data_IF_676834642754
#
_entry.id   IF_676834642754
#
_cell.length_a   1.000
_cell.length_b   1.000
_cell.length_c   1.000
_cell.angle_alpha   90.00
_cell.angle_beta   90.00
_cell.angle_gamma   90.00
#
_symmetry.space_group_name_H-M   'P 1'
#
loop_
_entity.id
_entity.type
_entity.pdbx_description
1 polymer ?
#
# COMPACT_ATOMS: atom_id res chain seq x y z
N UNK A 1 -24.65 -33.98 -7.39
CA UNK A 1 -24.33 -33.10 -7.74
C UNK A 1 -23.04 -32.09 -7.60
N UNK A 2 -22.43 -31.37 -8.53
CA UNK A 2 -21.63 -30.35 -8.24
C UNK A 2 -22.60 -29.38 -8.50
N UNK A 3 -23.34 -28.21 -7.89
CA UNK A 3 -23.71 -27.32 -8.21
C UNK A 3 -22.73 -25.76 -8.61
N UNK A 4 -23.19 -25.93 -10.03
CA UNK A 4 -22.30 -24.82 -10.64
C UNK A 4 -23.21 -23.11 -10.06
N UNK A 5 -22.16 -22.78 -9.31
CA UNK A 5 -22.21 -21.96 -9.18
C UNK A 5 -22.43 -20.53 -10.16
N UNK A 6 -23.34 -19.90 -11.04
CA UNK A 6 -23.65 -18.96 -11.93
C UNK A 6 -22.02 -18.02 -12.22
N UNK A 7 -21.07 -18.20 -13.30
CA UNK A 7 -20.14 -17.50 -13.61
C UNK A 7 -20.73 -15.79 -12.66
N UNK A 8 -19.92 -15.29 -11.89
CA UNK A 8 -20.40 -13.81 -11.97
C UNK A 8 -19.12 -13.27 -12.90
N UNK A 9 -19.79 -12.84 -13.63
CA UNK A 9 -19.37 -11.36 -14.76
C UNK A 9 -19.67 -10.24 -14.50
N UNK A 10 -18.52 -9.30 -14.20
CA UNK A 10 -18.66 -7.89 -14.11
C UNK A 10 -17.78 -7.34 -14.77
N UNK A 11 -18.33 -6.36 -15.70
CA UNK A 11 -17.56 -5.50 -16.84
C UNK A 11 -17.92 -3.87 -16.61
N UNK A 12 -16.81 -3.21 -16.33
CA UNK A 12 -16.98 -1.74 -16.20
C UNK A 12 -16.26 -0.95 -17.68
N UNK A 13 -16.54 -0.27 -18.04
CA UNK A 13 -15.85 1.23 -18.91
C UNK A 13 -16.04 2.12 -18.23
N UNK A 14 -14.47 2.83 -17.84
CA UNK A 14 -14.29 3.64 -16.64
C UNK A 14 -13.35 5.05 -17.70
N UNK A 15 -13.61 6.18 -17.37
CA UNK A 15 -12.58 7.28 -17.44
C UNK A 15 -11.84 7.88 -16.52
N UNK A 16 -10.61 7.80 -16.37
CA UNK A 16 -9.49 7.69 -15.80
C UNK A 16 -8.33 8.90 -15.72
N UNK A 17 -8.18 9.68 -14.48
CA UNK A 17 -7.31 10.85 -14.34
C UNK A 17 -6.63 10.19 -13.15
N UNK A 18 -4.66 10.82 -13.49
CA UNK A 18 -4.01 10.50 -12.75
C UNK A 18 -3.34 11.35 -12.70
N UNK A 19 -3.00 12.46 -11.38
CA UNK A 19 -2.07 13.49 -11.17
C UNK A 19 -0.89 12.95 -10.12
N UNK A 20 0.53 13.09 -10.71
CA UNK A 20 1.63 13.10 -9.81
C UNK A 20 2.38 14.30 -9.64
N UNK A 21 2.39 14.70 -8.58
CA UNK A 21 3.72 15.55 -8.13
C UNK A 21 4.99 14.99 -7.29
N UNK A 22 5.99 15.10 -7.30
CA UNK A 22 6.94 15.04 -7.17
C UNK A 22 8.07 15.78 -6.95
N UNK A 23 8.27 16.34 -5.74
CA UNK A 23 9.46 16.85 -5.30
C UNK A 23 10.16 16.18 -4.08
N UNK A 24 11.11 15.83 -4.72
CA UNK A 24 12.33 15.06 -3.92
C UNK A 24 13.71 15.38 -4.50
N UNK A 25 14.78 14.93 -3.83
CA UNK A 25 15.95 15.42 -3.74
C UNK A 25 17.27 14.93 -5.00
N UNK A 26 16.12 13.34 -4.73
CA UNK A 26 16.67 11.77 -5.94
C UNK A 26 15.51 10.96 -6.58
N UNK A 27 15.52 10.82 -7.76
CA UNK A 27 14.28 10.11 -8.02
C UNK A 27 14.55 8.76 -7.60
N UNK A 28 15.38 7.74 -7.59
CA UNK A 28 15.89 6.15 -7.57
C UNK A 28 15.85 6.25 -6.13
N UNK A 29 16.63 7.09 -5.10
CA UNK A 29 17.08 7.03 -4.05
C UNK A 29 16.77 8.13 -2.60
N UNK A 30 15.55 8.56 -3.10
CA UNK A 30 15.07 10.12 -2.09
C UNK A 30 15.30 9.81 -0.84
N UNK A 31 15.64 10.96 -0.27
CA UNK A 31 16.38 11.13 1.07
C UNK A 31 15.63 12.44 2.20
N UNK A 32 15.23 13.02 0.92
CA UNK A 32 14.46 14.41 0.94
C UNK A 32 13.18 15.08 0.23
N UNK A 33 12.26 15.31 0.79
CA UNK A 33 10.84 15.74 0.09
C UNK A 33 9.85 15.05 0.15
N UNK A 34 8.86 15.03 -0.77
CA UNK A 34 7.68 14.62 -0.76
C UNK A 34 7.03 14.23 -2.34
N UNK A 35 6.37 13.09 -2.40
CA UNK A 35 5.40 12.48 -3.42
C UNK A 35 4.20 12.68 -3.44
N UNK A 36 3.65 13.00 -3.87
CA UNK A 36 1.75 12.60 -3.82
C UNK A 36 0.99 12.48 -5.46
N UNK A 37 0.30 11.56 -5.42
CA UNK A 37 -0.39 10.64 -6.28
C UNK A 37 -1.86 10.66 -6.35
N UNK A 38 -2.89 11.54 -6.86
CA UNK A 38 -4.17 11.50 -6.59
C UNK A 38 -4.36 11.02 -8.38
N UNK A 39 -5.65 9.92 -7.77
CA UNK A 39 -6.16 9.27 -9.04
C UNK A 39 -7.47 9.45 -9.25
N UNK A 40 -8.38 9.49 -9.72
CA UNK A 40 -9.79 9.45 -9.93
C UNK A 40 -10.53 8.81 -11.39
N UNK A 41 -11.42 8.14 -11.22
CA UNK A 41 -12.22 7.34 -11.97
C UNK A 41 -13.85 7.97 -12.21
N UNK A 42 -14.58 7.90 -13.01
CA UNK A 42 -15.73 7.79 -13.11
C UNK A 42 -15.98 6.38 -14.48
N UNK A 43 -17.33 5.31 -13.82
CA UNK A 43 -17.40 4.66 -14.99
C UNK A 43 -18.76 4.13 -14.87
N UNK A 44 -19.23 3.00 -16.06
CA UNK A 44 -20.51 2.37 -15.32
C UNK A 44 -20.02 1.31 -15.13
N UNK A 45 -20.97 -0.09 -14.65
CA UNK A 45 -20.63 -0.80 -14.34
C UNK A 45 -21.81 -1.85 -14.86
N UNK A 46 -21.90 -3.21 -15.11
CA UNK A 46 -22.55 -4.13 -15.86
C UNK A 46 -22.45 -5.95 -15.17
N UNK A 47 -23.21 -6.37 -14.16
CA UNK A 47 -22.98 -7.65 -13.29
C UNK A 47 -24.09 -8.83 -13.74
N UNK A 48 -24.15 -9.59 -14.20
CA UNK A 48 -24.71 -10.64 -13.92
C UNK A 48 -24.93 -11.23 -12.66
N UNK A 49 -24.78 -10.72 -11.56
CA UNK A 49 -25.44 -11.35 -10.27
C UNK A 49 -25.81 -9.72 -9.11
N UNK A 50 -25.77 -8.79 -9.96
CA UNK A 50 -26.28 -7.39 -9.76
C UNK A 50 -26.57 -5.75 -10.48
N UNK A 51 -27.31 -4.94 -10.06
CA UNK A 51 -27.68 -3.80 -10.86
C UNK A 51 -26.30 -3.05 -11.74
N UNK A 52 -26.58 -2.77 -12.85
CA UNK A 52 -25.75 -2.15 -13.80
C UNK A 52 -25.39 -0.84 -12.95
N UNK A 53 -24.71 0.02 -12.87
CA UNK A 53 -24.71 1.96 -12.65
C UNK A 53 -23.63 2.42 -12.61
N UNK A 54 -23.55 3.92 -12.27
CA UNK A 54 -21.95 4.47 -12.16
C UNK A 54 -21.77 3.98 -11.08
N UNK A 55 -20.18 4.17 -11.24
CA UNK A 55 -19.11 4.03 -9.88
C UNK A 55 -18.44 5.37 -10.12
N UNK A 56 -17.11 5.70 -9.07
CA UNK A 56 -16.28 6.19 -9.25
C UNK A 56 -15.41 5.69 -8.31
N UNK A 57 -13.94 6.08 -8.61
CA UNK A 57 -12.65 5.69 -7.70
C UNK A 57 -12.03 6.44 -7.71
N UNK A 58 -11.77 6.95 -6.35
CA UNK A 58 -10.61 8.18 -5.80
C UNK A 58 -9.41 7.27 -4.88
N UNK A 59 -7.88 7.85 -5.15
CA UNK A 59 -7.18 7.28 -4.61
C UNK A 59 -6.25 8.18 -4.42
N UNK A 60 -5.52 8.13 -2.93
CA UNK A 60 -4.71 9.24 -2.87
C UNK A 60 -3.55 8.10 -2.36
N UNK A 61 -1.95 8.61 -2.79
CA UNK A 61 -0.87 7.60 -1.95
C UNK A 61 -0.18 9.19 -1.52
N UNK A 62 0.65 9.44 -0.50
CA UNK A 62 1.14 10.45 -0.04
C UNK A 62 2.40 9.81 0.75
N UNK A 63 4.00 10.23 0.13
CA UNK A 63 4.93 9.87 0.72
C UNK A 63 5.78 10.77 0.79
N UNK A 64 6.66 10.71 2.46
CA UNK A 64 7.57 12.12 2.46
C UNK A 64 8.56 11.16 3.31
N UNK A 65 9.96 11.90 2.90
CA UNK A 65 11.06 11.53 2.97
C UNK A 65 11.73 12.76 3.87
N UNK A 66 12.71 12.56 5.05
CA UNK A 66 13.07 13.42 5.35
C UNK A 66 15.12 13.03 6.46
N UNK A 67 15.57 13.95 5.83
CA UNK A 67 16.51 13.19 7.12
C UNK A 67 16.13 13.62 8.39
N UNK A 68 16.83 13.28 9.08
CA UNK A 68 16.50 13.41 11.06
C UNK A 68 17.37 13.82 11.81
N UNK A 69 18.76 14.13 11.09
CA UNK A 69 19.75 15.31 11.22
C UNK A 69 19.69 16.12 11.73
N UNK A 70 20.04 17.09 13.17
CA UNK A 70 19.66 18.14 13.73
C UNK A 70 18.31 18.40 14.47
N UNK A 71 17.97 17.12 14.74
CA UNK A 71 16.60 17.05 15.67
C UNK A 71 17.07 17.24 17.41
N UNK A 72 16.09 18.01 18.35
CA UNK A 72 16.70 18.17 19.30
C UNK A 72 17.07 16.62 20.09
N UNK A 73 18.22 16.57 20.89
CA UNK A 73 18.76 16.01 21.34
C UNK A 73 19.92 14.76 20.59
N UNK A 74 20.01 15.06 19.19
CA UNK A 74 20.94 14.31 18.68
C UNK A 74 20.78 12.87 18.25
N UNK A 75 19.98 11.93 18.32
CA UNK A 75 20.20 10.53 18.81
C UNK A 75 20.01 10.30 17.58
N UNK A 76 19.26 10.87 16.80
CA UNK A 76 18.33 10.56 15.46
C UNK A 76 19.56 10.89 13.83
N UNK A 77 20.74 11.72 14.75
CA UNK A 77 21.64 12.05 13.54
C UNK A 77 22.08 10.86 12.64
N UNK A 78 21.86 11.35 11.37
CA UNK A 78 22.12 10.21 10.15
C UNK A 78 21.32 8.77 10.09
N UNK A 79 20.26 9.66 10.68
CA UNK A 79 19.35 8.61 10.09
C UNK A 79 18.12 9.46 9.21
N UNK A 80 17.00 8.44 8.54
CA UNK A 80 16.25 9.22 7.64
C UNK A 80 15.05 8.31 7.80
N UNK A 81 14.00 9.09 7.62
CA UNK A 81 12.91 8.93 7.35
C UNK A 81 11.70 8.27 6.05
N UNK A 82 11.18 7.65 6.23
CA UNK A 82 10.01 8.24 5.27
C UNK A 82 8.60 7.55 6.38
N UNK A 83 7.51 8.14 5.63
CA UNK A 83 6.40 8.55 6.13
C UNK A 83 5.56 8.15 4.59
N UNK A 84 4.51 7.04 4.85
CA UNK A 84 3.58 6.58 3.25
C UNK A 84 2.24 6.76 4.16
N UNK A 85 1.13 7.29 3.44
CA UNK A 85 0.01 7.44 3.48
C UNK A 85 -0.64 7.18 2.03
N UNK A 86 -1.97 5.92 2.07
CA UNK A 86 -2.74 5.56 1.04
C UNK A 86 -3.92 5.60 1.83
N UNK A 87 -5.23 5.93 1.01
CA UNK A 87 -6.52 6.33 0.97
C UNK A 87 -6.85 5.78 -0.33
N UNK A 88 -8.15 4.93 0.00
CA UNK A 88 -9.24 4.77 -1.21
C UNK A 88 -10.57 4.90 -0.93
N UNK A 89 -11.75 5.11 -1.55
CA UNK A 89 -12.60 4.82 -1.63
C UNK A 89 -13.37 4.61 -3.39
N UNK A 90 -14.29 3.52 -3.44
CA UNK A 90 -15.11 3.71 -4.37
C UNK A 90 -16.72 4.15 -4.03
N UNK A 91 -16.96 5.12 -4.65
CA UNK A 91 -18.39 5.03 -4.48
C UNK A 91 -19.52 4.70 -5.13
N UNK A 92 -20.17 3.53 -4.97
CA UNK A 92 -21.65 3.75 -5.73
C UNK A 92 -22.94 3.16 -4.73
N UNK A 93 -23.65 2.77 -5.55
CA UNK A 93 -24.97 2.76 -4.74
C UNK A 93 -24.63 0.89 -4.70
N UNK A 94 -25.47 0.59 -3.34
CA UNK A 94 -25.08 -0.63 -2.97
C UNK A 94 -25.33 -2.03 -3.79
N UNK A 95 -26.79 -1.38 -4.84
CA UNK A 95 -26.86 -2.26 -5.39
C UNK A 95 -26.29 -2.33 -6.74
N UNK A 96 -25.06 -2.12 -6.96
CA UNK A 96 -24.40 -1.47 -7.94
C UNK A 96 -23.25 -2.40 -7.99
N UNK A 97 -22.99 -4.15 -8.36
CA UNK A 97 -21.72 -4.42 -8.52
C UNK A 97 -20.97 -3.80 -9.33
N UNK A 98 -19.72 -3.45 -8.63
CA UNK A 98 -18.30 -3.43 -9.25
C UNK A 98 -17.23 -4.43 -9.53
N UNK A 99 -16.54 -4.63 -10.61
CA UNK A 99 -15.38 -5.96 -10.77
C UNK A 99 -14.63 -5.21 -9.29
N UNK A 100 -14.01 -6.52 -9.22
CA UNK A 100 -13.17 -6.49 -8.12
C UNK A 100 -11.50 -5.54 -8.13
N UNK A 101 -11.49 -5.65 -9.97
CA UNK A 101 -9.87 -5.18 -9.89
C UNK A 101 -10.33 -3.11 -9.87
N UNK A 102 -11.53 -2.59 -9.50
CA UNK A 102 -11.73 -1.73 -9.10
C UNK A 102 -12.03 -1.07 -7.93
N UNK A 103 -11.84 -2.23 -6.83
CA UNK A 103 -11.98 -2.37 -6.09
C UNK A 103 -10.46 -2.72 -5.08
N UNK A 104 -10.36 -2.53 -3.79
CA UNK A 104 -9.24 -2.56 -3.04
C UNK A 104 -8.74 -3.44 -1.87
N UNK A 105 -7.63 -3.88 -2.25
CA UNK A 105 -7.53 -4.96 -1.20
C UNK A 105 -5.88 -4.66 -0.59
N UNK A 106 -5.32 -4.89 1.09
CA UNK A 106 -4.36 -4.69 1.28
C UNK A 106 -3.43 -6.15 1.21
N UNK A 107 -2.53 -5.37 2.21
CA UNK A 107 -1.14 -6.60 2.72
C UNK A 107 0.21 -6.71 1.47
N UNK A 108 1.37 -7.21 2.14
CA UNK A 108 2.20 -7.24 1.15
C UNK A 108 2.93 -5.98 1.43
N UNK A 109 4.39 -5.82 -0.16
CA UNK A 109 5.62 -4.90 0.39
C UNK A 109 5.18 -3.66 0.30
N UNK A 110 4.40 -2.86 -0.58
CA UNK A 110 4.05 -1.44 -0.49
C UNK A 110 2.46 -1.75 -0.16
N UNK A 111 2.42 -2.06 1.11
CA UNK A 111 0.84 -2.22 1.54
C UNK A 111 1.28 -2.06 3.18
N UNK A 112 1.04 -3.55 3.79
CA UNK A 112 1.45 -3.81 4.96
C UNK A 112 2.33 -5.40 4.87
N UNK A 113 3.67 -4.88 5.35
CA UNK A 113 4.44 -6.17 5.23
C UNK A 113 4.31 -6.69 6.64
N UNK A 114 4.73 -7.73 6.55
CA UNK A 114 3.90 -9.30 7.65
C UNK A 114 2.92 -9.84 6.98
N UNK A 115 1.84 -9.29 5.75
CA UNK A 115 1.18 -10.07 5.46
C UNK A 115 1.16 -10.43 4.01
N UNK A 116 0.31 -11.11 3.45
CA UNK A 116 0.36 -11.45 1.63
C UNK A 116 -0.05 -10.30 1.36
N UNK A 117 0.75 -10.44 -0.22
CA UNK A 117 0.50 -9.69 -1.53
C UNK A 117 -1.62 -9.68 -0.69
N UNK A 118 -2.30 -8.73 -1.37
CA UNK A 118 -3.49 -8.41 -1.28
C UNK A 118 -4.37 -9.68 -0.08
N UNK A 119 -3.97 -10.01 1.36
CA UNK A 119 -4.66 -10.61 1.55
C UNK A 119 -5.48 -10.36 2.54
N UNK A 120 -5.21 -8.79 2.84
CA UNK A 120 -6.13 -7.42 4.06
C UNK A 120 -7.38 -7.38 3.25
N UNK A 121 -8.50 -7.64 3.61
CA UNK A 121 -9.38 -7.39 2.98
C UNK A 121 -10.86 -7.85 4.03
N UNK A 122 -11.87 -7.24 3.49
CA UNK A 122 -13.30 -8.46 4.31
C UNK A 122 -13.10 -9.92 3.51
N UNK A 123 -13.55 -10.65 4.67
CA UNK A 123 -13.43 -12.75 4.51
C UNK A 123 -15.18 -12.69 3.63
N UNK A 124 -15.15 -13.09 2.97
CA UNK A 124 -16.58 -13.45 1.70
C UNK A 124 -16.48 -14.73 1.66
N UNK A 125 -17.38 -15.88 1.69
CA UNK A 125 -17.32 -17.18 1.54
C UNK A 125 -15.73 -17.92 1.54
N UNK A 126 -15.17 -17.55 3.04
CA UNK A 126 -13.92 -18.28 3.56
C UNK A 126 -12.58 -17.64 2.53
N UNK A 127 -12.85 -16.65 1.44
CA UNK A 127 -12.12 -16.08 0.42
C UNK A 127 -11.62 -14.07 0.79
N UNK A 128 -10.58 -13.90 0.82
CA UNK A 128 -10.23 -12.43 1.31
C UNK A 128 -11.08 -11.78 -0.08
N UNK A 129 -11.79 -11.06 0.00
CA UNK A 129 -12.85 -10.24 -1.08
C UNK A 129 -12.30 -8.77 -1.23
N UNK A 130 -12.95 -8.20 -2.33
CA UNK A 130 -12.09 -7.06 -2.36
C UNK A 130 -12.89 -5.94 -1.69
N UNK A 131 -13.04 -4.60 -1.77
CA UNK A 131 -13.56 -3.42 -0.51
C UNK A 131 -13.34 -2.16 -1.46
N UNK A 132 -14.81 -1.38 -0.70
CA UNK A 132 -14.81 -0.18 -1.58
C UNK A 132 -14.07 0.97 -0.73
N UNK A 133 -13.42 0.79 0.49
CA UNK A 133 -12.42 1.95 1.42
C UNK A 133 -10.85 0.93 1.38
N UNK A 134 -9.78 2.02 1.54
CA UNK A 134 -8.52 1.66 2.05
C UNK A 134 -7.86 2.27 2.38
N UNK A 135 -7.26 2.01 3.52
CA UNK A 135 -6.80 2.70 4.19
C UNK A 135 -5.08 1.84 4.45
N UNK A 136 -3.90 2.41 4.18
CA UNK A 136 -2.84 1.69 4.78
C UNK A 136 -1.29 2.88 4.78
N UNK A 137 -1.34 3.13 6.21
CA UNK A 137 0.29 3.65 6.60
C UNK A 137 1.61 3.16 6.95
N UNK A 138 2.69 3.76 6.86
CA UNK A 138 3.65 3.31 6.87
C UNK A 138 4.84 4.34 7.54
N UNK A 139 5.84 3.93 8.52
CA UNK A 139 6.76 4.72 9.14
C UNK A 139 7.53 3.86 8.84
N UNK A 140 8.88 4.23 8.28
CA UNK A 140 10.79 3.27 8.13
C UNK A 140 11.47 4.74 8.47
N UNK A 141 12.46 3.92 9.19
CA UNK A 141 13.66 4.70 9.79
C UNK A 141 14.47 3.58 9.49
N UNK A 142 15.29 4.38 8.63
CA UNK A 142 16.59 3.43 8.15
C UNK A 142 17.77 4.69 8.28
N UNK A 143 19.22 4.20 8.27
CA UNK A 143 20.30 4.46 8.06
C UNK A 143 21.86 3.49 7.28
N UNK A 144 22.72 4.43 7.08
CA UNK A 144 23.66 3.19 6.55
C UNK A 144 24.51 1.95 8.06
N UNK A 145 24.32 1.17 7.34
CA UNK A 145 24.82 0.04 8.28
C UNK A 145 26.24 0.72 9.42
N UNK A 146 27.24 1.06 8.46
CA UNK A 146 28.50 1.31 8.78
C UNK A 146 29.06 2.36 7.70
N UNK A 147 30.05 3.01 8.35
CA UNK A 147 30.64 4.24 7.08
C UNK A 147 31.42 3.25 5.85
N UNK A 148 32.13 2.45 6.26
CA UNK A 148 32.58 1.71 5.43
C UNK A 148 32.06 1.03 4.17
N UNK A 149 30.13 0.75 4.49
CA UNK A 149 29.52 0.36 3.29
C UNK A 149 28.09 1.77 3.41
N UNK A 150 28.63 3.00 2.71
CA UNK A 150 27.53 3.33 2.79
C UNK A 150 26.25 3.22 1.56
N UNK A 151 26.06 2.54 0.98
CA UNK A 151 25.34 1.98 0.37
C UNK A 151 24.40 0.99 0.78
N UNK A 152 24.66 0.59 1.92
CA UNK A 152 24.21 -0.81 2.74
C UNK A 152 23.16 -0.08 4.04
N UNK A 153 22.12 0.12 4.07
CA UNK A 153 21.41 0.86 4.79
C UNK A 153 20.65 -0.62 5.42
N UNK A 154 20.42 -0.42 7.39
CA UNK A 154 19.42 -0.50 7.76
C UNK A 154 18.27 0.05 7.92
N UNK A 155 16.94 -0.79 8.04
CA UNK A 155 15.82 -0.25 8.24
C UNK A 155 14.98 -0.97 9.39
N UNK A 156 14.23 0.15 10.19
CA UNK A 156 13.15 -0.12 10.94
C UNK A 156 11.97 0.44 10.89
N UNK A 157 10.86 -0.45 10.40
CA UNK A 157 9.05 0.16 10.14
C UNK A 157 8.08 -0.30 11.32
N UNK A 158 7.28 0.55 10.90
CA UNK A 158 5.65 -0.06 11.35
C UNK A 158 4.64 0.26 10.26
N UNK A 159 3.87 -0.90 9.67
CA UNK A 159 2.89 -0.82 9.03
C UNK A 159 1.54 -0.95 9.08
N UNK A 160 0.18 0.10 9.18
CA UNK A 160 -0.27 -0.15 9.46
C UNK A 160 -1.46 -0.22 8.19
N UNK A 161 -2.81 -0.86 7.81
CA UNK A 161 -3.53 -0.90 6.96
C UNK A 161 -4.47 -2.14 6.93
N UNK A 162 -6.14 -1.60 5.85
CA UNK A 162 -7.11 -2.77 5.32
C UNK A 162 -7.58 -2.22 4.48
N UNK A 163 -8.41 -3.06 3.88
CA UNK A 163 -9.34 -2.95 3.26
C UNK A 163 -10.67 -3.22 3.76
N UNK A 164 -11.93 -2.37 3.86
CA UNK A 164 -13.27 -2.44 4.26
C UNK A 164 -14.19 -2.42 3.40
N UNK A 165 -15.71 -2.57 4.10
CA UNK A 165 -16.53 -2.58 3.18
C UNK A 165 -16.42 -0.56 3.22
N UNK A 166 -16.64 -0.35 4.31
CA UNK A 166 -16.91 1.19 4.34
C UNK A 166 -15.68 1.37 5.47
N UNK A 167 -15.65 3.23 5.73
CA UNK A 167 -14.89 3.64 6.83
C UNK A 167 -14.99 3.18 8.06
N UNK A 168 -16.23 3.14 8.36
CA UNK A 168 -16.46 2.53 9.56
C UNK A 168 -16.63 1.33 9.80
N UNK A 169 -16.21 0.39 9.22
CA UNK A 169 -15.55 -1.39 9.40
C UNK A 169 -14.63 -1.18 9.02
N UNK A 170 -13.17 -0.35 8.87
CA UNK A 170 -12.35 -0.02 9.09
C UNK A 170 -11.44 -1.09 10.26
N UNK A 171 -10.71 -2.41 10.06
CA UNK A 171 -9.69 -2.66 11.10
C UNK A 171 -8.76 -2.70 10.83
N UNK A 172 -7.56 -1.97 10.49
CA UNK A 172 -6.17 -1.74 10.23
C UNK A 172 -5.30 -2.90 11.32
N UNK A 173 -5.01 -3.89 9.83
CA UNK A 173 -4.35 -4.59 10.88
C UNK A 173 -2.22 -4.19 11.07
N UNK A 174 -1.32 -4.86 11.84
CA UNK A 174 -0.56 -4.32 12.07
C UNK A 174 0.76 -4.90 11.50
N UNK A 175 1.66 -4.70 10.83
CA UNK A 175 3.00 -5.67 10.44
C UNK A 175 3.96 -4.56 11.38
N UNK A 176 5.18 -5.19 11.63
CA UNK A 176 6.17 -4.62 12.39
C UNK A 176 7.75 -5.26 12.01
N UNK A 177 8.89 -4.61 11.76
CA UNK A 177 9.75 -5.22 11.07
C UNK A 177 11.19 -4.29 10.78
N UNK A 178 12.13 -5.15 10.37
CA UNK A 178 13.36 -4.56 10.06
C UNK A 178 14.04 -5.25 8.58
N UNK A 179 14.99 -4.91 8.34
CA UNK A 179 15.02 -5.06 6.89
C UNK A 179 16.62 -4.13 6.45
N UNK A 180 16.69 -4.25 5.43
CA UNK A 180 18.52 -3.91 4.45
C UNK A 180 17.84 -3.30 3.84
N UNK A 181 18.75 -2.38 2.82
CA UNK A 181 18.32 -1.78 1.51
C UNK A 181 19.91 -1.65 1.01
N UNK A 182 19.91 -1.66 -0.12
CA UNK A 182 21.13 -1.54 -0.98
C UNK A 182 20.77 -1.21 -1.97
N UNK A 183 21.54 0.35 -1.77
CA UNK A 183 20.93 1.54 -2.42
C UNK A 183 22.65 1.78 -3.96
N UNK A 184 22.01 1.29 -4.98
CA UNK A 184 22.63 0.72 -5.58
C UNK A 184 22.90 2.21 -6.80
N UNK A 185 23.43 2.47 -8.00
CA UNK A 185 23.22 3.36 -9.24
C UNK A 185 22.01 3.63 -10.04
N UNK A 186 21.72 2.26 -10.48
CA UNK A 186 20.32 1.95 -10.82
C UNK A 186 18.75 1.51 -10.22
N UNK A 187 19.32 1.43 -8.47
CA UNK A 187 17.88 1.61 -7.92
C UNK A 187 18.12 1.00 -6.75
N UNK A 188 17.25 0.57 -5.80
CA UNK A 188 17.28 -0.15 -4.32
C UNK A 188 16.52 -1.43 -4.72
N UNK A 189 17.71 -2.28 -3.87
CA UNK A 189 17.06 -3.53 -3.32
C UNK A 189 16.45 -3.49 -1.91
N UNK A 190 15.46 -3.87 -2.00
CA UNK A 190 15.11 -3.97 -0.21
C UNK A 190 14.53 -5.59 0.43
N UNK A 191 15.42 -5.82 1.66
CA UNK A 191 14.77 -7.23 2.24
C UNK A 191 14.13 -6.98 3.42
N UNK A 192 13.58 -7.45 3.54
CA UNK A 192 12.51 -6.94 5.04
C UNK A 192 12.49 -8.43 5.49
N UNK A 193 12.10 -8.50 7.38
CA UNK A 193 11.72 -9.73 7.80
C UNK A 193 10.59 -8.49 8.99
N UNK A 194 9.55 -8.93 8.59
CA UNK A 194 8.60 -8.63 8.97
C UNK A 194 7.10 -8.95 9.69
N UNK A 195 6.75 -9.52 10.78
CA UNK A 195 5.96 -9.82 11.67
C UNK A 195 4.86 -9.17 11.73
N UNK A 196 3.82 -10.00 11.34
CA UNK A 196 2.26 -9.36 11.19
C UNK A 196 1.21 -9.98 12.59
N UNK A 197 0.83 -8.55 13.29
CA UNK A 197 0.55 -8.78 14.27
C UNK A 197 -0.61 -9.38 14.90
N UNK A 198 -1.58 -9.67 14.00
CA UNK A 198 -2.86 -10.63 13.70
C UNK A 198 -2.81 -12.19 13.52
N UNK A 199 -1.86 -12.06 12.73
CA UNK A 199 -1.40 -13.63 12.05
C UNK A 199 -0.25 -14.43 12.60
N UNK A 200 0.04 -13.40 13.92
CA UNK A 200 1.37 -14.31 14.62
C UNK A 200 2.69 -14.67 13.86
N UNK A 201 2.79 -14.03 12.85
CA UNK A 201 3.68 -14.68 11.79
C UNK A 201 4.61 -14.17 10.68
N UNK A 202 6.25 -14.40 11.05
CA UNK A 202 7.16 -13.78 10.51
C UNK A 202 7.21 -14.19 8.83
N UNK A 203 7.14 -13.12 7.72
CA UNK A 203 6.95 -12.91 6.72
C UNK A 203 8.54 -12.37 6.11
N UNK A 204 8.94 -12.83 5.07
CA UNK A 204 9.86 -12.06 3.87
C UNK A 204 9.14 -11.58 3.05
N UNK A 205 9.93 -10.29 2.64
CA UNK A 205 9.50 -9.34 1.80
C UNK A 205 10.63 -8.95 0.75
N UNK A 206 10.46 -9.13 -0.18
CA UNK A 206 11.71 -8.59 -1.27
C UNK A 206 11.06 -7.26 -2.23
N UNK A 207 11.61 -6.73 -2.09
CA UNK A 207 11.41 -4.96 -3.35
C UNK A 207 12.34 -5.21 -3.90
N UNK A 208 12.21 -4.65 -5.45
CA UNK A 208 13.33 -3.94 -6.08
C UNK A 208 12.78 -2.18 -6.99
N UNK A 209 13.04 -1.57 -6.54
CA UNK A 209 12.76 -0.19 -6.96
C UNK A 209 13.74 0.19 -8.52
N UNK A 210 13.65 0.38 -9.53
CA UNK A 210 13.99 0.64 -11.09
C UNK A 210 13.29 1.56 -11.13
N UNK A 211 14.78 2.08 -11.79
CA UNK A 211 14.22 3.25 -13.18
C UNK A 211 13.80 2.67 -14.22
#
# INVERSE_FOLDING_TARGET
ERIALPEDEALAVTVNHHLVLRRIDDALLPTDGATLSLQGNVGRATSTLGDAGFFSRLYARATVYRPLSGLPGGWLDGWYGQGRLELGQVLRPDAVRVPDSQQFRAGGDESVRGYAYRSLGPVVDGAVGSADALLTASVELARPISPRLPSVWGAVFVDAGNAAPTWREMDPAVGVGAGVRWRSPVGSLRLDLAWGHELQKLRLHFSVGIA
#
